data_IF_470722611171
#
_entry.id   IF_470722611171
#
_cell.length_a   1.000
_cell.length_b   1.000
_cell.length_c   1.000
_cell.angle_alpha   90.00
_cell.angle_beta   90.00
_cell.angle_gamma   90.00
#
_symmetry.space_group_name_H-M   'P 1'
#
loop_
_entity.id
_entity.type
_entity.pdbx_description
1 polymer ?
#
# COMPACT_ATOMS: atom_id res chain seq x y z
N UNK A 1 -12.85 -23.21 -43.82
CA UNK A 1 -12.73 -21.63 -43.51
C UNK A 1 -12.97 -21.99 -42.20
N UNK A 2 -12.26 -21.93 -40.64
CA UNK A 2 -11.07 -21.19 -40.86
C UNK A 2 -9.15 -22.23 -40.43
N UNK A 3 -8.76 -21.83 -41.45
CA UNK A 3 -7.67 -22.13 -41.40
C UNK A 3 -6.81 -20.89 -40.04
N UNK A 4 -7.10 -21.40 -39.51
CA UNK A 4 -6.01 -20.68 -38.38
C UNK A 4 -4.10 -21.18 -38.07
N UNK A 5 -3.44 -21.18 -38.93
CA UNK A 5 -2.30 -21.71 -38.79
C UNK A 5 -1.71 -21.68 -36.94
N UNK A 6 -1.18 -22.36 -36.52
CA UNK A 6 -0.81 -22.34 -35.11
C UNK A 6 0.87 -21.39 -35.48
N UNK A 7 0.15 -19.91 -35.01
CA UNK A 7 1.61 -19.22 -35.09
C UNK A 7 2.48 -19.78 -33.69
N UNK A 8 3.69 -20.30 -34.18
CA UNK A 8 4.63 -20.42 -32.84
C UNK A 8 5.23 -19.23 -32.30
N UNK A 9 4.37 -19.25 -31.07
CA UNK A 9 4.89 -17.96 -30.29
C UNK A 9 6.68 -18.12 -29.83
N UNK A 10 6.93 -17.32 -30.27
CA UNK A 10 8.87 -17.56 -29.80
C UNK A 10 8.58 -17.39 -28.59
N UNK A 11 9.32 -17.43 -27.59
CA UNK A 11 9.77 -17.17 -26.29
C UNK A 11 9.35 -15.82 -25.71
N UNK A 12 10.49 -14.82 -26.45
CA UNK A 12 10.08 -13.25 -26.95
C UNK A 12 8.80 -12.70 -27.17
N UNK A 13 8.02 -13.50 -27.52
CA UNK A 13 6.75 -13.24 -27.61
C UNK A 13 5.59 -13.13 -26.40
N UNK A 14 6.08 -13.82 -25.75
CA UNK A 14 5.01 -14.79 -24.41
C UNK A 14 4.86 -13.61 -23.58
N UNK A 15 3.37 -12.64 -23.26
CA UNK A 15 3.36 -11.61 -22.28
C UNK A 15 4.07 -11.80 -20.54
N UNK A 16 4.49 -13.16 -20.30
CA UNK A 16 4.71 -13.51 -18.92
C UNK A 16 5.97 -14.60 -19.14
N UNK A 17 7.15 -13.40 -19.30
CA UNK A 17 8.33 -14.02 -19.14
C UNK A 17 8.81 -14.78 -18.41
N UNK A 18 8.49 -14.67 -17.05
CA UNK A 18 9.19 -16.10 -15.89
C UNK A 18 8.39 -16.85 -16.12
N UNK A 19 7.32 -17.62 -16.61
CA UNK A 19 6.93 -18.94 -16.83
C UNK A 19 6.74 -19.52 -18.24
N UNK A 20 6.97 -18.75 -19.14
CA UNK A 20 6.89 -19.46 -20.54
C UNK A 20 5.37 -20.00 -21.14
N UNK A 21 4.37 -19.00 -20.38
CA UNK A 21 3.04 -19.29 -20.41
C UNK A 21 2.18 -18.80 -20.86
N UNK A 22 1.27 -18.17 -21.83
CA UNK A 22 0.56 -17.33 -22.18
C UNK A 22 -0.81 -17.15 -21.02
N UNK A 23 -0.84 -17.75 -20.14
CA UNK A 23 -1.76 -17.18 -18.46
C UNK A 23 -1.17 -18.04 -17.09
N UNK A 24 -1.31 -16.96 -16.39
CA UNK A 24 -0.52 -17.04 -15.04
C UNK A 24 -1.95 -17.51 -14.52
N UNK A 25 -1.67 -18.75 -13.55
CA UNK A 25 -2.43 -19.85 -12.39
C UNK A 25 -2.99 -18.32 -11.52
N UNK A 26 -4.39 -18.33 -11.33
CA UNK A 26 -4.93 -17.35 -10.55
C UNK A 26 -4.96 -17.95 -8.78
N UNK A 27 -3.83 -17.52 -7.98
CA UNK A 27 -3.70 -18.22 -6.75
C UNK A 27 -4.71 -17.29 -5.89
N UNK A 28 -5.62 -17.60 -5.19
CA UNK A 28 -6.43 -16.79 -4.11
C UNK A 28 -5.87 -16.89 -2.86
N UNK A 29 -5.69 -15.15 -2.26
CA UNK A 29 -5.21 -15.26 -1.27
C UNK A 29 -6.18 -15.56 -0.11
N UNK A 30 -5.96 -16.48 0.47
CA UNK A 30 -6.61 -17.35 1.81
C UNK A 30 -6.66 -16.42 3.33
N UNK A 31 -7.42 -16.09 3.75
CA UNK A 31 -7.15 -15.78 5.22
C UNK A 31 -6.42 -16.83 5.73
N UNK A 32 -5.59 -16.63 6.46
CA UNK A 32 -4.88 -17.64 7.14
C UNK A 32 -4.64 -17.52 8.53
N UNK A 33 -4.36 -16.04 8.88
CA UNK A 33 -4.11 -15.36 10.39
C UNK A 33 -5.37 -15.53 11.15
N UNK A 34 -5.68 -15.94 12.41
CA UNK A 34 -6.64 -16.43 12.95
C UNK A 34 -6.95 -15.11 13.85
N UNK A 35 -6.31 -14.57 14.13
CA UNK A 35 -6.17 -12.97 15.30
C UNK A 35 -4.96 -11.87 14.88
N UNK A 36 -5.24 -10.30 14.26
CA UNK A 36 -4.09 -9.57 14.53
C UNK A 36 -4.74 -7.97 14.84
N UNK A 37 -4.19 -7.44 16.16
CA UNK A 37 -4.66 -5.94 15.87
C UNK A 37 -2.87 -5.56 15.42
N UNK A 38 -3.34 -5.11 14.37
CA UNK A 38 -2.52 -4.29 13.54
C UNK A 38 -2.52 -2.68 13.62
N UNK A 39 -1.08 -2.31 14.16
CA UNK A 39 -1.35 -0.49 14.20
C UNK A 39 -1.10 -0.35 12.48
N UNK A 40 -1.36 0.86 11.73
CA UNK A 40 -0.64 1.40 10.83
C UNK A 40 -0.54 2.65 10.87
N UNK A 41 0.84 2.94 11.31
CA UNK A 41 1.43 3.98 11.04
C UNK A 41 1.52 4.84 9.58
N UNK A 42 1.03 6.13 9.92
CA UNK A 42 1.44 6.98 8.73
C UNK A 42 2.61 7.84 9.01
N UNK A 43 3.88 7.89 7.98
CA UNK A 43 5.24 8.25 8.45
C UNK A 43 5.16 9.39 6.69
N UNK A 44 3.76 9.23 6.02
CA UNK A 44 4.20 10.24 5.06
C UNK A 44 3.67 12.17 5.65
N UNK A 45 3.96 12.68 4.76
CA UNK A 45 3.60 14.06 5.31
C UNK A 45 2.10 14.22 5.07
N UNK A 46 1.81 14.80 6.68
CA UNK A 46 0.68 15.55 6.72
C UNK A 46 0.46 17.07 6.68
N UNK A 47 1.10 17.69 7.41
CA UNK A 47 0.93 19.27 7.67
C UNK A 47 2.43 19.51 7.20
N UNK A 48 1.67 20.80 6.94
CA UNK A 48 3.54 21.89 6.57
C UNK A 48 4.53 21.60 7.84
N UNK A 49 3.85 21.65 9.05
CA UNK A 49 5.24 21.47 9.84
C UNK A 49 5.88 20.01 9.70
N UNK A 50 5.48 19.18 9.20
CA UNK A 50 6.13 18.06 8.55
C UNK A 50 7.22 18.41 7.68
N UNK A 51 6.68 19.45 6.90
CA UNK A 51 8.47 20.26 5.98
C UNK A 51 8.96 20.95 6.34
N UNK A 52 10.36 20.65 5.93
CA UNK A 52 11.35 21.40 6.20
C UNK A 52 11.52 22.63 5.52
N UNK A 53 12.02 23.77 5.92
CA UNK A 53 11.76 24.76 5.60
C UNK A 53 12.75 25.20 4.03
N UNK A 54 13.42 24.29 3.49
CA UNK A 54 13.71 24.13 1.72
C UNK A 54 12.53 23.97 1.47
N UNK A 55 11.80 22.92 2.01
CA UNK A 55 10.60 22.17 0.84
C UNK A 55 9.98 23.25 1.32
N UNK A 56 9.22 23.92 1.99
CA UNK A 56 8.22 25.09 2.04
C UNK A 56 8.70 26.06 0.93
N UNK A 57 10.09 27.07 0.96
CA UNK A 57 10.44 27.80 0.38
C UNK A 57 10.68 27.04 -1.20
N UNK A 58 10.63 25.76 -1.79
CA UNK A 58 10.95 25.30 -2.81
C UNK A 58 9.29 25.42 -3.63
N UNK A 59 8.00 24.41 -2.70
CA UNK A 59 6.68 24.71 -2.62
C UNK A 59 6.22 26.40 -3.07
N UNK A 60 6.82 26.86 -2.04
CA UNK A 60 6.34 28.59 -2.40
C UNK A 60 4.43 28.34 -2.42
N UNK A 61 3.83 29.01 -3.27
CA UNK A 61 2.60 29.00 -3.76
C UNK A 61 1.92 28.05 -4.09
N UNK A 62 2.48 26.60 -4.34
CA UNK A 62 1.89 25.75 -4.32
C UNK A 62 1.73 24.90 -3.69
N UNK A 63 2.55 25.12 -1.85
CA UNK A 63 2.65 24.20 -0.77
C UNK A 63 1.07 23.80 -0.19
N UNK A 64 0.45 24.62 -0.72
CA UNK A 64 -1.51 23.46 -0.02
C UNK A 64 -1.85 22.67 -1.18
N UNK A 65 -1.61 22.98 -2.25
CA UNK A 65 -1.78 21.80 -3.31
C UNK A 65 -0.89 20.60 -3.68
N UNK A 66 0.21 20.98 -3.69
CA UNK A 66 0.86 19.96 -3.08
C UNK A 66 0.97 18.96 -1.76
N UNK A 67 0.51 19.75 -0.68
CA UNK A 67 0.48 18.83 0.49
C UNK A 67 -1.05 18.69 0.59
N UNK A 68 -1.73 19.08 -0.18
CA UNK A 68 -2.96 17.96 -0.38
C UNK A 68 -3.47 16.80 -0.86
N UNK A 69 -2.07 17.22 -2.32
CA UNK A 69 -1.94 15.87 -2.99
C UNK A 69 -0.91 14.56 -2.23
N UNK A 70 0.16 15.14 -1.67
CA UNK A 70 0.74 14.10 -0.68
C UNK A 70 -0.24 13.48 0.26
N UNK A 71 -1.35 14.10 1.00
CA UNK A 71 -2.01 13.92 2.33
C UNK A 71 -3.01 12.64 1.40
N UNK A 72 -2.89 12.78 0.16
CA UNK A 72 -4.12 11.68 -0.65
C UNK A 72 -3.31 10.90 -0.66
N UNK A 73 -2.03 10.53 -1.29
CA UNK A 73 -1.65 9.88 -1.82
C UNK A 73 -1.06 8.68 -0.51
N UNK A 74 -0.91 9.54 1.04
CA UNK A 74 -0.60 9.16 2.20
C UNK A 74 -1.69 7.90 2.59
N UNK A 75 -3.27 8.40 2.24
CA UNK A 75 -4.01 7.74 2.45
C UNK A 75 -4.44 6.66 1.74
N UNK A 76 -3.88 6.49 0.56
CA UNK A 76 -4.33 5.63 -0.48
C UNK A 76 -3.05 4.35 -0.06
N UNK A 77 -2.33 5.09 0.57
CA UNK A 77 -0.92 3.84 1.23
C UNK A 77 -1.79 3.08 2.28
N UNK A 78 -1.79 4.31 3.33
CA UNK A 78 -2.73 3.39 4.17
C UNK A 78 -3.81 2.45 4.02
N UNK A 79 -4.76 3.18 3.32
CA UNK A 79 -6.17 2.07 3.05
C UNK A 79 -5.62 1.20 2.39
N UNK A 80 -4.38 0.74 1.68
CA UNK A 80 -3.63 -0.53 0.94
C UNK A 80 -3.62 -1.52 2.35
N UNK A 81 -3.02 -0.85 2.85
CA UNK A 81 -2.27 -1.73 3.75
C UNK A 81 -3.30 -2.15 4.72
N UNK A 82 -4.52 -1.54 4.96
CA UNK A 82 -5.65 -1.61 5.54
C UNK A 82 -6.08 -2.71 5.10
N UNK A 83 -6.60 -3.16 4.07
CA UNK A 83 -7.47 -3.80 2.50
C UNK A 83 -5.93 -5.17 3.19
N UNK A 84 -4.64 -5.40 2.81
CA UNK A 84 -4.09 -6.29 3.01
C UNK A 84 -4.57 -7.42 4.31
N UNK A 85 -4.41 -6.31 5.71
CA UNK A 85 -4.87 -6.76 6.77
C UNK A 85 -6.25 -7.48 6.49
N UNK A 86 -6.55 -7.18 5.67
CA UNK A 86 -8.46 -7.42 6.16
C UNK A 86 -8.08 -8.69 5.05
N UNK A 87 -7.66 -9.00 3.89
CA UNK A 87 -7.28 -10.30 2.86
C UNK A 87 -6.77 -11.14 3.59
N UNK A 88 -5.65 -10.93 4.27
CA UNK A 88 -5.13 -12.06 5.24
C UNK A 88 -5.70 -12.12 6.62
N UNK A 89 -6.48 -11.20 7.61
CA UNK A 89 -6.47 -11.96 8.49
C UNK A 89 -7.89 -11.89 8.93
N UNK A 90 -8.12 -13.01 9.60
CA UNK A 90 -9.82 -13.67 10.06
C UNK A 90 -10.65 -12.18 10.77
N UNK A 91 -10.07 -12.17 11.70
CA UNK A 91 -10.36 -11.73 12.80
C UNK A 91 -9.50 -10.50 12.98
N UNK A 92 -9.52 -9.51 12.50
CA UNK A 92 -8.69 -7.90 12.44
C UNK A 92 -9.18 -7.14 13.35
N UNK A 93 -7.81 -6.04 14.19
CA UNK A 93 -8.43 -4.59 14.42
C UNK A 93 -7.42 -4.08 14.15
N UNK A 94 -7.87 -3.11 13.37
CA UNK A 94 -6.78 -2.01 12.56
C UNK A 94 -6.93 -0.40 13.45
N UNK A 95 -5.93 0.17 13.47
CA UNK A 95 -5.65 1.22 13.89
C UNK A 95 -4.76 2.36 13.22
N UNK A 96 -5.16 3.56 12.65
CA UNK A 96 -4.02 4.31 11.47
C UNK A 96 -4.06 5.80 12.48
N UNK A 97 -2.63 5.95 12.34
CA UNK A 97 -2.38 7.01 13.38
C UNK A 97 -0.88 7.82 12.42
N UNK A 98 -0.66 8.78 13.03
CA UNK A 98 0.00 9.68 12.22
C UNK A 98 1.89 9.36 12.64
N UNK A 99 2.81 9.26 12.42
CA UNK A 99 3.78 8.96 13.44
C UNK A 99 3.90 9.88 14.63
N UNK A 100 3.78 11.11 14.56
CA UNK A 100 3.87 12.12 15.65
C UNK A 100 3.13 11.43 16.52
N UNK A 101 2.06 10.67 16.88
CA UNK A 101 1.30 10.02 17.63
C UNK A 101 1.53 8.47 18.13
N UNK A 102 2.71 7.75 17.21
CA UNK A 102 2.76 6.39 17.52
C UNK A 102 3.45 5.92 18.88
N UNK A 103 3.99 6.68 20.09
CA UNK A 103 4.28 6.31 21.25
C UNK A 103 3.11 6.54 22.22
N UNK A 104 1.76 7.07 21.70
CA UNK A 104 0.80 7.34 22.65
C UNK A 104 -0.08 6.00 22.49
N UNK A 105 -0.06 5.49 20.37
CA UNK A 105 -1.15 4.75 20.00
C UNK A 105 -0.46 2.85 20.54
N UNK A 106 0.76 2.97 20.50
CA UNK A 106 1.29 1.87 21.26
C UNK A 106 1.33 1.05 22.44
N UNK A 107 0.65 2.43 23.25
CA UNK A 107 0.28 2.47 24.87
C UNK A 107 -0.85 1.92 24.65
N UNK A 108 -1.83 2.40 23.93
CA UNK A 108 -3.07 2.67 24.56
C UNK A 108 -4.24 1.45 23.29
N UNK A 109 -3.51 1.00 22.27
CA UNK A 109 -3.52 -0.14 21.28
C UNK A 109 -3.39 -1.03 21.85
N UNK A 110 -1.60 -0.92 22.18
CA UNK A 110 -1.55 -2.72 22.39
C UNK A 110 -1.48 -3.48 20.99
N UNK A 111 -0.62 -3.29 19.92
CA UNK A 111 -0.88 -3.81 19.07
C UNK A 111 0.30 -5.11 18.56
N UNK A 112 -0.54 -5.99 18.38
CA UNK A 112 0.34 -7.05 17.90
C UNK A 112 1.73 -7.10 16.50
N UNK A 113 1.20 -6.14 15.74
CA UNK A 113 1.91 -5.52 14.61
C UNK A 113 2.09 -4.09 14.03
N UNK A 114 2.84 -4.10 13.96
CA UNK A 114 2.94 -2.33 13.33
C UNK A 114 3.57 -2.23 11.83
N UNK A 115 2.53 -1.26 11.48
CA UNK A 115 2.98 -1.06 9.47
C UNK A 115 3.18 0.16 9.66
N UNK A 116 4.52 0.13 8.79
CA UNK A 116 4.39 1.77 8.40
C UNK A 116 4.17 1.84 6.87
N UNK A 117 3.89 3.24 6.25
CA UNK A 117 3.79 4.01 5.07
C UNK A 117 4.83 4.73 4.61
#
# INVERSE_FOLDING_TARGET
MFDAAAKTLTDEELPFPYNKQAFCKFEPVARSIPHAKVLIVNSLLRYESDLSDLARDEWASNLESKLRFENKVSSLACNNIAQNVNRLVQNHKTMTVHVSELAQAVRDFEPEAIVMS
#
